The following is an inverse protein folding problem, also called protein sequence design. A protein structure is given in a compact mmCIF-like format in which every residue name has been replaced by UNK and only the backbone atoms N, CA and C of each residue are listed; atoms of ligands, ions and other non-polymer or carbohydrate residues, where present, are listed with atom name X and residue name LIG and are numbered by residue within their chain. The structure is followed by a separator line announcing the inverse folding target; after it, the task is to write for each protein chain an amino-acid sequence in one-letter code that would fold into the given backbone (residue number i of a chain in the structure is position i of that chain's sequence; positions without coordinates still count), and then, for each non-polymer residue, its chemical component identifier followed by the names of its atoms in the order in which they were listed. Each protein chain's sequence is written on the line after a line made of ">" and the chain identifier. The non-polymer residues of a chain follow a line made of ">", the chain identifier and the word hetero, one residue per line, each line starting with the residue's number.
data_IF_853685076411
#
_entry.id   IF_853685076411
#
_cell.length_a   1.000
_cell.length_b   1.000
_cell.length_c   1.000
_cell.angle_alpha   90.00
_cell.angle_beta   90.00
_cell.angle_gamma   90.00
#
_symmetry.space_group_name_H-M   'P 1'
#
loop_
_entity.id
_entity.type
_entity.pdbx_description
1 polymer ?
#
# COMPACT_ATOMS: atom_id res chain seq x y z
N UNK A 1 -22.19 23.14 -25.55
CA UNK A 1 -22.68 24.27 -24.27
C UNK A 1 -23.99 23.29 -23.88
N UNK A 2 -24.48 23.05 -23.05
CA UNK A 2 -25.55 22.36 -22.39
C UNK A 2 -27.04 22.99 -23.49
N UNK A 3 -27.19 24.49 -23.48
CA UNK A 3 -28.68 24.91 -23.82
C UNK A 3 -28.01 25.79 -25.21
N UNK A 4 -28.98 25.60 -26.05
CA UNK A 4 -28.98 26.65 -27.00
C UNK A 4 -29.04 28.35 -26.51
N UNK A 5 -28.45 29.26 -27.04
CA UNK A 5 -28.55 30.87 -26.90
C UNK A 5 -27.83 31.13 -28.06
N UNK A 6 -28.57 32.67 -28.38
CA UNK A 6 -28.46 33.14 -29.97
C UNK A 6 -26.82 33.27 -30.43
N UNK A 7 -26.20 33.58 -29.69
CA UNK A 7 -24.90 33.82 -29.56
C UNK A 7 -23.60 32.96 -28.65
N UNK A 8 -22.69 32.22 -29.18
CA UNK A 8 -22.96 31.66 -30.89
C UNK A 8 -23.67 30.79 -31.05
N UNK A 9 -24.44 31.12 -32.03
CA UNK A 9 -25.66 30.15 -32.50
C UNK A 9 -25.66 28.37 -32.90
N UNK A 10 -24.31 28.25 -32.73
CA UNK A 10 -24.39 26.10 -32.67
C UNK A 10 -24.11 25.89 -31.41
N UNK A 11 -24.52 26.93 -30.09
CA UNK A 11 -25.12 26.45 -28.64
C UNK A 11 -26.08 25.31 -28.58
N UNK A 12 -25.89 24.96 -27.88
CA UNK A 12 -26.71 23.73 -27.62
C UNK A 12 -27.07 22.22 -28.01
N UNK A 13 -25.71 21.83 -28.13
CA UNK A 13 -25.53 20.51 -29.08
C UNK A 13 -24.80 19.68 -27.93
N UNK A 14 -24.99 20.13 -26.48
CA UNK A 14 -24.66 19.05 -25.45
C UNK A 14 -24.73 17.48 -25.17
N UNK A 15 -26.17 17.57 -25.12
CA UNK A 15 -26.73 15.95 -25.48
C UNK A 15 -26.32 15.16 -27.00
N UNK A 16 -26.69 15.39 -27.85
CA UNK A 16 -25.94 14.86 -29.17
C UNK A 16 -24.58 14.79 -29.12
N UNK A 17 -23.81 15.50 -28.52
CA UNK A 17 -22.55 15.76 -28.30
C UNK A 17 -21.97 14.57 -27.45
N UNK A 18 -22.27 14.00 -26.40
CA UNK A 18 -22.43 12.90 -25.31
C UNK A 18 -22.96 12.02 -25.91
N UNK A 19 -24.14 11.82 -26.36
CA UNK A 19 -24.69 10.73 -27.40
C UNK A 19 -23.54 10.17 -28.37
N UNK A 20 -22.49 11.35 -28.80
CA UNK A 20 -21.97 10.78 -30.03
C UNK A 20 -20.32 9.75 -29.02
N UNK A 21 -20.30 11.42 -27.89
CA UNK A 21 -19.11 9.74 -27.32
C UNK A 21 -19.39 8.77 -26.61
N UNK A 22 -20.87 8.53 -26.31
CA UNK A 22 -21.04 7.51 -25.67
C UNK A 22 -21.43 6.47 -26.68
N UNK A 23 -22.41 6.44 -27.70
CA UNK A 23 -22.54 5.55 -28.23
C UNK A 23 -22.04 5.24 -29.79
N UNK A 24 -21.05 6.13 -30.18
CA UNK A 24 -19.83 6.30 -31.41
C UNK A 24 -18.53 6.40 -30.86
N UNK A 25 -17.96 6.78 -30.30
CA UNK A 25 -16.54 7.29 -30.22
C UNK A 25 -16.13 6.04 -28.89
N UNK A 26 -16.76 5.83 -27.88
CA UNK A 26 -15.93 5.29 -27.16
C UNK A 26 -16.21 3.55 -27.35
N UNK A 27 -17.45 3.06 -28.26
CA UNK A 27 -17.37 1.69 -28.66
C UNK A 27 -16.18 1.94 -30.00
N UNK A 28 -16.06 2.44 -30.42
CA UNK A 28 -14.92 2.29 -31.10
C UNK A 28 -13.82 2.26 -30.99
N UNK A 29 -13.24 3.06 -29.62
CA UNK A 29 -11.95 2.64 -28.98
C UNK A 29 -11.76 1.39 -28.24
N UNK A 30 -12.95 0.89 -27.33
CA UNK A 30 -12.96 -0.23 -27.15
C UNK A 30 -12.61 -1.42 -27.96
N UNK A 31 -13.24 -1.17 -28.95
CA UNK A 31 -12.93 -2.34 -30.15
C UNK A 31 -11.65 -2.30 -30.80
N UNK A 32 -11.28 -1.27 -31.02
CA UNK A 32 -9.63 -1.00 -31.16
C UNK A 32 -8.57 -0.99 -30.40
N UNK A 33 -8.67 -1.36 -29.17
CA UNK A 33 -7.62 -1.58 -28.17
C UNK A 33 -7.89 -2.01 -26.90
N UNK A 34 -7.00 -2.50 -26.66
CA UNK A 34 -7.30 -2.98 -25.32
C UNK A 34 -6.86 -2.28 -24.24
N UNK A 35 -8.32 -1.96 -23.48
CA UNK A 35 -9.28 -0.63 -22.66
C UNK A 35 -9.04 -1.53 -21.24
N UNK A 36 -9.40 -1.09 -20.46
CA UNK A 36 -9.81 -1.18 -19.41
C UNK A 36 -11.00 -1.70 -18.48
N UNK A 37 -11.79 -0.77 -19.43
CA UNK A 37 -13.11 -0.14 -19.13
C UNK A 37 -13.90 0.83 -18.20
N UNK A 38 -12.19 1.73 -18.28
CA UNK A 38 -12.42 2.92 -17.16
C UNK A 38 -12.14 3.80 -18.23
N UNK A 39 -13.26 5.06 -17.72
CA UNK A 39 -12.27 6.34 -19.00
C UNK A 39 -13.04 7.39 -17.99
N UNK A 40 -12.36 8.74 -18.54
CA UNK A 40 -12.16 9.92 -17.78
C UNK A 40 -12.53 11.10 -18.83
N UNK A 41 -13.01 12.21 -17.88
CA UNK A 41 -13.02 13.35 -19.16
C UNK A 41 -12.81 14.27 -18.83
N UNK A 42 -12.03 15.49 -19.76
CA UNK A 42 -11.62 16.57 -19.14
C UNK A 42 -11.66 17.63 -20.34
N UNK A 43 -12.37 18.85 -19.28
CA UNK A 43 -12.59 19.76 -20.65
C UNK A 43 -12.49 21.55 -19.21
N UNK A 44 -11.78 22.51 -20.48
CA UNK A 44 -11.20 23.98 -20.12
C UNK A 44 -12.30 24.70 -20.57
N UNK A 45 -12.29 25.70 -19.78
CA UNK A 45 -13.48 26.66 -20.26
C UNK A 45 -15.41 26.20 -20.76
N UNK A 46 -15.18 26.24 -21.79
CA UNK A 46 -16.65 25.69 -22.38
C UNK A 46 -16.79 24.19 -21.75
N UNK A 47 -15.24 23.35 -21.73
CA UNK A 47 -15.16 21.93 -22.36
C UNK A 47 -15.62 21.63 -21.38
N UNK A 48 -15.00 22.45 -19.48
CA UNK A 48 -15.77 22.50 -18.24
C UNK A 48 -17.26 22.21 -18.11
N UNK A 49 -18.05 22.94 -18.77
CA UNK A 49 -19.60 23.40 -18.91
C UNK A 49 -19.75 21.67 -19.01
N UNK A 50 -19.04 21.41 -20.12
CA UNK A 50 -19.62 20.21 -20.89
C UNK A 50 -19.16 18.97 -19.61
N UNK A 51 -18.44 18.97 -19.17
CA UNK A 51 -17.68 18.03 -18.01
C UNK A 51 -18.89 17.89 -16.80
N UNK A 52 -19.38 19.05 -16.56
CA UNK A 52 -19.93 18.83 -15.38
C UNK A 52 -21.56 18.41 -15.94
N UNK A 53 -21.88 19.00 -17.28
CA UNK A 53 -22.96 18.03 -17.85
C UNK A 53 -23.35 16.85 -17.70
N UNK A 54 -21.97 16.47 -18.62
CA UNK A 54 -22.01 14.79 -18.49
C UNK A 54 -21.75 14.17 -17.04
N UNK A 55 -21.37 14.67 -16.33
CA UNK A 55 -21.11 14.38 -15.24
C UNK A 55 -22.79 14.40 -14.00
N UNK A 56 -24.06 15.41 -14.65
CA UNK A 56 -25.32 15.33 -14.43
C UNK A 56 -26.36 14.36 -14.56
N UNK A 57 -25.71 14.30 -16.13
CA UNK A 57 -26.65 13.74 -17.25
C UNK A 57 -26.19 12.25 -17.30
N UNK A 58 -24.88 11.71 -17.18
CA UNK A 58 -24.64 10.61 -17.60
C UNK A 58 -23.42 9.91 -16.73
N UNK A 59 -23.86 10.40 -15.12
CA UNK A 59 -22.46 9.49 -14.32
C UNK A 59 -22.18 8.82 -14.38
N UNK A 60 -22.58 7.83 -15.01
CA UNK A 60 -22.07 5.98 -15.45
C UNK A 60 -20.96 5.83 -16.61
N UNK A 61 -20.94 7.54 -17.21
CA UNK A 61 -19.96 6.74 -18.82
C UNK A 61 -18.18 7.20 -18.23
N UNK A 62 -18.49 7.40 -17.58
CA UNK A 62 -16.31 8.18 -16.90
C UNK A 62 -16.48 8.04 -15.37
N UNK A 63 -15.43 7.54 -15.04
CA UNK A 63 -15.27 7.60 -13.04
C UNK A 63 -14.24 9.05 -12.70
N UNK A 64 -13.97 9.82 -13.91
CA UNK A 64 -13.05 11.32 -13.46
C UNK A 64 -13.64 12.27 -14.33
N UNK A 65 -14.04 13.29 -13.51
CA UNK A 65 -14.66 14.62 -14.40
C UNK A 65 -13.75 15.94 -14.22
N UNK A 66 -12.85 16.33 -15.02
CA UNK A 66 -11.85 17.11 -14.60
C UNK A 66 -12.64 18.48 -15.48
N UNK A 67 -12.74 19.38 -14.43
CA UNK A 67 -13.64 20.56 -15.29
C UNK A 67 -11.98 21.76 -15.22
N UNK A 68 -11.37 22.66 -15.51
CA UNK A 68 -10.75 23.53 -15.29
C UNK A 68 -11.21 24.45 -16.04
N UNK A 69 -11.22 26.04 -15.30
CA UNK A 69 -11.67 27.34 -15.43
C UNK A 69 -12.53 27.78 -16.33
N UNK A 70 -13.13 27.20 -15.96
CA UNK A 70 -14.59 27.23 -16.61
C UNK A 70 -15.85 28.11 -16.25
N UNK A 71 -16.38 28.50 -16.96
CA UNK A 71 -17.54 29.70 -16.54
C UNK A 71 -18.95 29.35 -15.91
N UNK A 72 -19.08 28.48 -14.54
CA UNK A 72 -20.19 27.39 -14.24
C UNK A 72 -21.37 28.53 -13.89
N UNK A 73 -21.15 30.12 -14.19
CA UNK A 73 -22.48 30.70 -13.74
C UNK A 73 -22.86 30.89 -14.83
N UNK A 74 -22.85 30.83 -16.21
CA UNK A 74 -23.05 30.77 -17.67
C UNK A 74 -24.69 30.17 -17.62
N UNK A 75 -25.44 31.12 -18.13
CA UNK A 75 -26.69 31.23 -18.74
C UNK A 75 -27.23 31.13 -17.40
N UNK A 76 -27.31 32.44 -16.82
CA UNK A 76 -28.27 32.58 -15.78
C UNK A 76 -27.48 31.14 -14.48
N UNK A 77 -26.71 30.40 -14.29
CA UNK A 77 -26.12 29.43 -13.28
C UNK A 77 -27.31 28.57 -13.94
N UNK A 78 -27.39 27.88 -14.84
CA UNK A 78 -27.55 26.68 -15.32
C UNK A 78 -27.34 25.86 -15.09
N UNK A 79 -26.35 25.83 -15.30
CA UNK A 79 -25.66 23.75 -14.59
C UNK A 79 -25.55 24.02 -12.96
N UNK A 80 -24.91 24.82 -12.39
CA UNK A 80 -25.76 25.23 -10.98
C UNK A 80 -26.52 24.99 -10.46
N UNK A 81 -27.97 25.28 -11.02
CA UNK A 81 -29.21 24.80 -10.70
C UNK A 81 -29.29 22.95 -10.69
N UNK A 82 -28.97 22.75 -12.25
CA UNK A 82 -29.05 21.26 -12.22
C UNK A 82 -28.04 20.63 -11.29
N UNK A 83 -26.67 20.82 -10.73
CA UNK A 83 -26.11 20.38 -9.74
C UNK A 83 -26.74 20.29 -8.64
N UNK A 84 -27.49 21.44 -8.22
CA UNK A 84 -28.47 21.61 -6.78
C UNK A 84 -29.57 20.00 -7.04
N UNK A 85 -30.40 19.80 -8.38
CA UNK A 85 -30.89 19.07 -8.05
C UNK A 85 -30.45 17.24 -8.05
N UNK A 86 -29.34 17.41 -9.10
CA UNK A 86 -28.65 16.11 -9.21
C UNK A 86 -27.82 15.79 -8.25
N UNK A 87 -26.38 16.07 -7.70
CA UNK A 87 -25.81 15.83 -7.28
C UNK A 87 -25.94 14.86 -6.10
N UNK A 88 -26.82 14.74 -5.17
CA UNK A 88 -27.09 13.90 -4.24
C UNK A 88 -27.37 12.27 -4.66
N UNK A 89 -27.91 12.50 -6.59
CA UNK A 89 -28.60 11.05 -6.82
C UNK A 89 -27.28 10.49 -7.79
N UNK A 90 -25.97 11.10 -7.60
CA UNK A 90 -24.22 10.90 -8.59
C UNK A 90 -24.27 9.08 -7.83
N UNK A 91 -23.81 8.59 -8.72
CA UNK A 91 -23.59 6.81 -8.29
C UNK A 91 -22.15 7.36 -7.23
N UNK A 92 -21.85 5.78 -6.69
CA UNK A 92 -20.70 6.18 -6.01
C UNK A 92 -19.25 6.36 -6.59
N UNK A 93 -18.31 6.43 -5.93
CA UNK A 93 -16.78 6.36 -6.27
C UNK A 93 -16.89 7.04 -7.59
N UNK A 94 -17.21 8.64 -7.78
CA UNK A 94 -16.57 9.16 -9.00
C UNK A 94 -15.96 10.49 -8.01
N UNK A 95 -15.18 10.26 -9.47
CA UNK A 95 -13.80 11.72 -9.04
C UNK A 95 -14.38 12.81 -9.68
N UNK A 96 -14.61 14.17 -9.36
CA UNK A 96 -14.78 15.30 -9.80
C UNK A 96 -13.64 16.50 -9.47
N UNK A 97 -12.50 17.11 -9.94
CA UNK A 97 -11.78 17.87 -9.96
C UNK A 97 -11.95 19.28 -10.66
N UNK A 98 -12.37 20.01 -9.98
CA UNK A 98 -12.12 21.69 -10.09
C UNK A 98 -10.88 22.25 -10.26
N UNK A 99 -10.54 23.29 -11.34
CA UNK A 99 -9.76 24.14 -11.38
C UNK A 99 -9.72 25.18 -11.81
N UNK A 100 -9.05 26.53 -11.32
CA UNK A 100 -9.34 27.80 -11.71
C UNK A 100 -8.62 28.31 -11.86
N UNK A 101 -8.03 29.99 -12.54
CA UNK A 101 -6.74 30.76 -12.22
C UNK A 101 -7.41 31.72 -10.80
N UNK A 102 -8.67 31.80 -10.06
CA UNK A 102 -8.92 31.92 -8.73
C UNK A 102 -9.79 31.42 -8.68
N UNK A 103 -10.09 31.76 -6.74
CA UNK A 103 -11.55 31.46 -6.32
C UNK A 103 -12.89 32.37 -6.90
N UNK A 104 -13.20 32.29 -7.91
CA UNK A 104 -13.90 33.28 -8.68
C UNK A 104 -15.69 33.07 -8.08
N UNK A 105 -16.51 33.93 -8.08
CA UNK A 105 -18.03 33.52 -7.74
C UNK A 105 -18.89 32.48 -8.34
N UNK A 106 -18.13 32.13 -9.30
CA UNK A 106 -18.98 30.79 -10.01
C UNK A 106 -18.22 29.36 -9.16
N UNK A 107 -16.91 29.49 -9.43
CA UNK A 107 -16.23 28.09 -8.05
C UNK A 107 -17.12 28.34 -7.22
N UNK A 108 -16.84 29.80 -6.38
CA UNK A 108 -17.31 29.85 -4.51
C UNK A 108 -18.47 29.39 -4.91
N UNK A 109 -19.82 29.78 -5.87
CA UNK A 109 -21.01 29.07 -5.37
C UNK A 109 -21.12 27.54 -5.77
N UNK A 110 -20.39 26.78 -6.80
CA UNK A 110 -20.27 25.41 -6.83
C UNK A 110 -19.54 24.18 -5.72
N UNK A 111 -18.56 25.28 -4.88
CA UNK A 111 -18.26 25.22 -3.84
C UNK A 111 -18.89 24.60 -3.19
N UNK A 112 -19.80 25.77 -2.52
CA UNK A 112 -21.02 25.68 -1.55
C UNK A 112 -21.99 24.78 -1.71
N UNK A 113 -22.00 24.27 -3.01
CA UNK A 113 -23.35 23.15 -3.25
C UNK A 113 -22.54 21.58 -3.14
N UNK A 114 -21.27 21.68 -3.37
CA UNK A 114 -20.72 20.43 -3.26
C UNK A 114 -20.65 20.27 -1.61
N UNK A 115 -20.13 21.10 -0.85
CA UNK A 115 -20.26 21.05 0.74
C UNK A 115 -21.35 20.02 1.33
N UNK A 116 -22.80 21.11 0.64
CA UNK A 116 -23.74 20.69 1.02
C UNK A 116 -24.64 19.69 0.72
N UNK A 117 -24.18 19.71 -0.50
CA UNK A 117 -25.16 18.63 -1.46
C UNK A 117 -24.38 17.25 -2.04
N UNK A 118 -23.28 16.89 -1.95
CA UNK A 118 -22.33 16.07 -2.73
C UNK A 118 -22.76 14.59 -1.64
N UNK A 119 -22.86 13.63 -2.61
CA UNK A 119 -22.52 12.46 -1.18
C UNK A 119 -21.02 12.20 -0.89
N UNK A 120 -21.18 11.30 0.55
CA UNK A 120 -19.91 11.13 0.79
C UNK A 120 -19.16 10.26 -0.14
N UNK A 121 -19.62 9.55 -1.11
CA UNK A 121 -18.67 8.96 -2.35
C UNK A 121 -18.26 10.07 -3.06
N UNK A 122 -18.84 11.06 -3.29
CA UNK A 122 -18.40 11.89 -4.75
C UNK A 122 -17.07 12.54 -4.04
N UNK A 123 -16.48 11.76 -4.63
CA UNK A 123 -14.51 12.49 -4.23
C UNK A 123 -14.49 13.93 -4.87
N UNK A 124 -14.03 15.06 -4.29
CA UNK A 124 -14.21 16.02 -5.05
C UNK A 124 -13.04 17.13 -4.24
N UNK A 125 -12.52 18.17 -5.20
CA UNK A 125 -11.27 18.47 -4.71
C UNK A 125 -11.22 20.18 -5.72
N UNK A 126 -11.48 21.28 -5.17
CA UNK A 126 -11.14 22.72 -5.79
C UNK A 126 -10.08 23.20 -5.79
N UNK A 127 -9.44 23.59 -6.54
CA UNK A 127 -8.06 23.92 -6.79
C UNK A 127 -7.75 25.55 -7.35
N UNK A 128 -7.14 26.45 -6.60
CA UNK A 128 -6.74 27.69 -8.03
C UNK A 128 -5.10 27.42 -7.90
N UNK A 129 -4.85 28.14 -9.28
CA UNK A 129 -3.62 28.51 -9.62
C UNK A 129 -3.27 30.16 -9.80
N UNK A 130 -3.23 30.89 -8.68
CA UNK A 130 -3.30 32.49 -8.91
C UNK A 130 -2.25 33.04 -9.79
N UNK A 131 -1.04 32.10 -10.36
CA UNK A 131 0.07 32.71 -11.11
C UNK A 131 0.12 32.18 -12.49
N UNK A 132 -1.38 31.28 -12.55
CA UNK A 132 -1.69 30.55 -14.05
C UNK A 132 -2.22 31.66 -14.79
N UNK A 133 -2.66 31.83 -16.10
CA UNK A 133 -3.48 32.29 -17.07
C UNK A 133 -4.52 31.65 -17.55
N UNK A 134 -5.65 32.14 -17.87
CA UNK A 134 -6.87 31.23 -18.56
C UNK A 134 -6.65 29.98 -19.68
N UNK A 135 -5.23 30.09 -20.54
CA UNK A 135 -4.99 29.26 -21.66
C UNK A 135 -3.87 28.55 -20.79
N UNK A 136 -3.11 28.79 -19.46
CA UNK A 136 -1.76 28.12 -18.95
C UNK A 136 -2.20 27.35 -18.05
N UNK A 137 -3.23 27.65 -17.26
CA UNK A 137 -3.83 26.74 -15.99
C UNK A 137 -4.12 25.03 -16.68
N UNK A 138 -4.63 25.22 -17.97
CA UNK A 138 -5.08 23.91 -18.75
C UNK A 138 -4.04 22.91 -18.20
N UNK A 139 -2.42 22.83 -18.34
CA UNK A 139 -1.58 22.13 -18.47
C UNK A 139 -1.55 21.49 -16.90
N UNK A 140 -1.43 22.78 -16.10
CA UNK A 140 -1.22 22.45 -14.57
C UNK A 140 -2.44 21.48 -13.29
N UNK A 141 -3.71 21.99 -13.82
CA UNK A 141 -5.10 21.76 -13.80
C UNK A 141 -4.72 20.05 -13.86
N UNK A 142 -4.48 20.21 -15.38
CA UNK A 142 -4.99 18.60 -16.02
C UNK A 142 -4.05 17.66 -15.50
N UNK A 143 -2.68 17.77 -14.98
CA UNK A 143 -1.26 17.50 -14.81
C UNK A 143 -1.79 16.75 -12.82
N UNK A 144 -1.91 18.05 -12.02
CA UNK A 144 -2.74 18.11 -10.99
C UNK A 144 -4.04 17.35 -10.74
N UNK A 145 -5.05 17.24 -11.27
CA UNK A 145 -6.39 16.57 -11.40
C UNK A 145 -5.84 15.07 -11.75
N UNK A 146 -4.83 14.98 -12.74
CA UNK A 146 -4.97 13.31 -13.00
C UNK A 146 -4.09 12.39 -11.67
N UNK A 147 -3.14 13.51 -11.17
CA UNK A 147 -2.46 13.25 -10.32
C UNK A 147 -3.26 13.03 -8.66
N UNK A 148 -4.66 13.83 -8.53
CA UNK A 148 -5.54 13.59 -7.63
C UNK A 148 -6.53 12.57 -7.62
N UNK A 149 -6.92 11.99 -8.90
CA UNK A 149 -7.48 11.00 -9.13
C UNK A 149 -6.80 9.68 -9.16
N UNK A 150 -5.55 9.63 -9.37
CA UNK A 150 -4.72 8.23 -9.17
C UNK A 150 -3.82 8.26 -8.01
N UNK A 151 -4.07 9.18 -6.82
CA UNK A 151 -3.37 9.03 -5.66
C UNK A 151 -4.08 7.84 -4.71
N UNK A 152 -2.61 7.56 -4.73
CA UNK A 152 -2.41 5.91 -4.32
C UNK A 152 -2.46 4.89 -4.65
N UNK A 153 -2.29 4.86 -6.02
CA UNK A 153 -1.94 4.11 -7.20
C UNK A 153 -0.61 3.67 -7.03
N UNK A 154 -0.39 2.24 -6.63
CA UNK A 154 0.49 2.12 -6.85
C UNK A 154 0.91 0.20 -6.53
N UNK A 155 1.51 -0.57 -7.46
CA UNK A 155 2.07 -1.96 -7.63
C UNK A 155 2.52 -2.33 -5.96
N UNK A 156 3.23 -1.50 -5.42
CA UNK A 156 3.48 -1.80 -3.97
C UNK A 156 2.21 -2.06 -2.81
N UNK A 157 2.47 -2.80 -1.82
CA UNK A 157 1.77 -3.19 -0.71
C UNK A 157 1.86 -1.54 0.66
N UNK A 158 0.59 -1.55 1.32
CA UNK A 158 1.29 -0.69 2.46
C UNK A 158 1.60 -1.76 3.40
N UNK A 159 2.64 -1.19 3.62
CA UNK A 159 3.20 -1.62 4.81
C UNK A 159 3.61 -1.06 6.55
N UNK A 160 3.56 -1.66 6.89
CA UNK A 160 4.41 -1.16 8.12
C UNK A 160 5.23 -2.41 9.27
N UNK A 161 5.71 -1.92 10.21
CA UNK A 161 7.18 -2.82 11.01
C UNK A 161 7.08 -2.08 12.03
N UNK A 162 7.56 -3.42 12.74
CA UNK A 162 7.20 -4.64 13.07
C UNK A 162 5.58 -4.97 12.73
N UNK A 163 5.16 -5.85 11.99
CA UNK A 163 3.46 -6.41 11.38
C UNK A 163 3.07 -7.21 12.36
N UNK A 164 3.87 -7.97 13.61
CA UNK A 164 2.99 -8.94 14.48
C UNK A 164 3.83 -8.87 15.79
N UNK A 165 3.48 -9.36 16.70
CA UNK A 165 4.25 -9.37 17.97
C UNK A 165 3.76 -9.78 19.46
N UNK A 166 4.34 -10.27 19.74
CA UNK A 166 4.32 -10.55 21.07
C UNK A 166 4.42 -9.28 22.02
N UNK A 167 3.83 -8.65 22.81
CA UNK A 167 3.89 -7.27 24.49
C UNK A 167 4.28 -7.77 25.67
N UNK A 168 4.77 -7.50 26.31
CA UNK A 168 5.11 -7.33 28.01
C UNK A 168 3.65 -6.28 28.34
N UNK A 169 3.10 -6.63 29.11
CA UNK A 169 2.36 -5.83 29.61
C UNK A 169 3.03 -4.34 30.16
N UNK A 170 2.25 -2.94 30.04
CA UNK A 170 2.38 -1.62 30.04
C UNK A 170 3.68 -1.20 29.47
N UNK A 171 3.66 -2.34 28.36
CA UNK A 171 5.35 -1.62 27.88
C UNK A 171 5.09 -1.30 26.23
N UNK A 172 4.75 -0.14 26.05
CA UNK A 172 4.18 0.15 24.45
C UNK A 172 6.20 0.06 23.70
N UNK A 173 5.39 -0.21 22.34
CA UNK A 173 6.49 -0.20 20.90
C UNK A 173 5.83 0.83 20.34
N UNK A 174 6.72 1.49 19.14
CA UNK A 174 6.71 2.14 18.27
C UNK A 174 6.51 1.40 16.56
N UNK A 175 5.79 1.67 16.08
CA UNK A 175 5.14 0.93 14.60
C UNK A 175 5.32 1.78 14.05
N UNK A 176 6.49 1.81 12.80
CA UNK A 176 6.85 2.37 11.65
C UNK A 176 5.99 1.76 10.80
N UNK A 177 5.50 2.82 9.94
CA UNK A 177 4.37 2.92 8.80
C UNK A 177 5.09 3.69 7.42
N UNK A 178 4.63 3.00 6.43
CA UNK A 178 4.84 3.86 4.96
C UNK A 178 4.38 4.69 4.71
N UNK A 179 4.50 5.86 4.70
CA UNK A 179 3.68 7.27 4.52
C UNK A 179 3.86 7.61 3.21
N UNK A 180 4.37 7.03 2.23
CA UNK A 180 4.13 7.30 0.78
C UNK A 180 3.21 7.27 -0.10
N UNK A 181 1.85 7.07 0.69
CA UNK A 181 -0.08 7.00 0.34
C UNK A 181 -0.47 8.25 1.23
N UNK A 182 -1.71 8.28 0.42
CA UNK A 182 -2.38 9.48 1.08
C UNK A 182 -3.28 9.22 2.07
N UNK A 183 -3.34 9.58 3.24
CA UNK A 183 -4.41 9.88 4.16
C UNK A 183 -4.42 8.92 4.69
N UNK A 184 -3.76 8.28 5.34
CA UNK A 184 -3.40 7.35 5.80
C UNK A 184 -4.14 7.10 7.43
N UNK A 185 -4.76 6.09 7.86
CA UNK A 185 -5.57 6.66 9.19
C UNK A 185 -5.34 5.11 9.85
N UNK A 186 -5.79 4.68 10.74
CA UNK A 186 -5.43 3.65 11.93
C UNK A 186 -6.59 3.33 13.02
N UNK A 187 -6.71 2.05 13.45
CA UNK A 187 -7.45 1.90 14.62
C UNK A 187 -6.59 0.49 15.27
N UNK A 188 -6.66 0.67 16.75
CA UNK A 188 -5.96 -0.44 17.33
C UNK A 188 -7.10 -1.42 18.05
N UNK A 189 -7.91 -1.52 17.80
CA UNK A 189 -8.89 -2.78 18.30
C UNK A 189 -9.46 -3.76 16.93
N UNK A 190 -8.92 -3.16 15.97
CA UNK A 190 -9.60 -4.08 14.81
C UNK A 190 -10.62 -3.72 14.00
N UNK A 191 -11.47 -3.12 13.96
CA UNK A 191 -12.25 -2.04 13.33
C UNK A 191 -11.75 -1.65 12.46
N UNK A 192 -12.67 -0.98 11.10
CA UNK A 192 -11.91 -0.63 9.66
C UNK A 192 -12.02 0.73 10.01
N UNK A 193 -10.91 1.15 9.87
CA UNK A 193 -10.69 2.72 9.85
C UNK A 193 -11.06 3.60 8.71
N UNK A 194 -11.49 4.84 8.81
CA UNK A 194 -12.84 5.30 8.25
C UNK A 194 -11.93 7.09 8.65
N UNK A 195 -12.56 7.94 7.22
CA UNK A 195 -11.83 9.03 7.77
C UNK A 195 -11.93 10.08 8.70
N UNK A 196 -12.75 9.84 9.98
CA UNK A 196 -12.52 10.45 11.14
C UNK A 196 -11.77 9.29 12.71
N UNK A 197 -11.01 8.15 12.08
CA UNK A 197 -10.35 7.79 12.32
C UNK A 197 -8.62 8.17 12.47
N UNK A 198 -8.10 8.07 13.52
CA UNK A 198 -6.52 9.18 13.93
C UNK A 198 -5.69 8.52 12.85
N UNK A 199 -5.20 9.74 12.05
CA UNK A 199 -4.24 9.95 11.25
C UNK A 199 -2.80 9.58 11.70
N UNK A 200 -1.96 8.98 11.11
CA UNK A 200 -0.54 8.50 11.26
C UNK A 200 0.07 8.96 10.46
N UNK A 201 0.94 9.77 10.91
CA UNK A 201 2.48 10.52 9.94
C UNK A 201 3.53 9.14 9.64
N UNK A 202 4.25 8.90 10.19
CA UNK A 202 5.34 7.79 10.58
C UNK A 202 5.30 6.54 11.04
N UNK A 203 4.85 6.73 12.67
CA UNK A 203 4.68 6.08 13.80
C UNK A 203 3.60 6.23 14.32
N UNK A 204 3.60 4.97 14.76
CA UNK A 204 1.61 4.60 15.54
C UNK A 204 2.59 4.01 17.13
N UNK A 205 2.44 4.74 18.21
CA UNK A 205 2.26 3.51 19.45
C UNK A 205 1.75 2.75 19.79
N UNK A 206 1.90 1.89 20.10
CA UNK A 206 0.51 0.64 21.00
C UNK A 206 1.09 -0.27 22.03
N UNK A 207 0.59 -0.53 22.83
CA UNK A 207 -0.27 -1.19 23.84
C UNK A 207 -0.77 -2.43 23.62
N UNK A 208 -0.19 -3.36 24.22
CA UNK A 208 -0.52 -4.85 23.96
C UNK A 208 -1.99 -5.36 25.14
N UNK A 209 -3.24 -6.04 24.31
CA UNK A 209 -3.06 -6.27 23.10
C UNK A 209 -4.14 -5.72 22.16
N UNK A 210 -3.38 -5.82 20.42
CA UNK A 210 -3.64 -4.50 19.40
C UNK A 210 -4.09 -5.70 18.44
N UNK A 211 -4.89 -4.95 17.27
CA UNK A 211 -5.67 -5.35 16.54
C UNK A 211 -5.25 -4.10 15.62
N UNK A 212 -4.16 -4.02 15.10
CA UNK A 212 -3.52 -3.15 13.79
C UNK A 212 -4.40 -3.23 12.83
N UNK A 213 -5.39 -2.19 12.26
CA UNK A 213 -5.26 -1.56 10.83
C UNK A 213 -5.49 -0.24 10.46
N UNK A 214 -4.18 -0.65 9.68
CA UNK A 214 -3.72 0.55 9.02
C UNK A 214 -4.38 0.81 7.29
N UNK A 215 -5.20 1.89 7.03
CA UNK A 215 -5.90 2.05 5.64
C UNK A 215 -5.50 3.72 5.02
N UNK A 216 -5.15 3.33 3.91
CA UNK A 216 -4.86 4.73 2.86
C UNK A 216 -6.04 4.89 2.31
N UNK A 217 -6.28 6.25 2.56
CA UNK A 217 -7.85 6.81 1.59
C UNK A 217 -6.82 7.24 0.47
N UNK A 218 -7.54 6.62 -1.06
CA UNK A 218 -7.20 7.39 -2.14
C UNK A 218 -8.39 8.16 -2.64
N UNK A 219 -8.01 9.22 -3.30
CA UNK A 219 -9.38 10.21 -3.68
C UNK A 219 -10.42 9.99 -4.32
N UNK A 220 -10.23 8.29 -5.13
CA UNK A 220 -11.38 7.17 -6.12
C UNK A 220 -12.08 6.38 -5.16
N UNK A 221 -11.59 6.01 -3.91
CA UNK A 221 -11.32 4.83 -3.16
C UNK A 221 -11.34 3.38 -4.08
N UNK A 222 -10.72 3.96 -5.34
CA UNK A 222 -10.01 2.56 -6.10
C UNK A 222 -8.89 2.03 -5.42
N UNK A 223 -7.57 2.63 -5.22
CA UNK A 223 -6.48 2.62 -5.07
C UNK A 223 -6.36 2.64 -3.14
N UNK A 224 -7.61 2.90 -2.59
CA UNK A 224 -7.43 2.22 -0.78
C UNK A 224 -6.68 1.17 -0.98
N UNK A 225 -5.62 1.01 -0.11
CA UNK A 225 -5.13 -0.11 0.79
C UNK A 225 -5.06 -0.28 1.73
N UNK A 226 -5.08 -1.22 2.68
CA UNK A 226 -5.33 -1.92 4.04
C UNK A 226 -3.84 -2.76 4.31
N UNK A 227 -3.26 -2.74 5.73
CA UNK A 227 -2.77 -3.27 6.48
C UNK A 227 -2.77 -3.76 7.60
N UNK A 228 -2.90 -5.02 7.87
CA UNK A 228 -3.23 -5.39 8.96
C UNK A 228 -1.69 -6.07 9.82
N UNK A 229 -2.16 -6.20 10.93
CA UNK A 229 -1.41 -6.65 12.30
C UNK A 229 -2.04 -7.61 13.48
N UNK A 230 -1.26 -8.45 14.06
CA UNK A 230 -1.71 -8.57 15.68
C UNK A 230 -0.72 -8.66 16.60
N UNK A 231 -1.14 -7.82 17.62
CA UNK A 231 0.07 -8.46 18.92
C UNK A 231 -0.62 -8.59 19.72
N UNK A 232 -0.23 -9.63 20.60
CA UNK A 232 -0.64 -10.61 21.37
C UNK A 232 -0.04 -9.92 23.01
N UNK A 233 -0.90 -9.96 24.36
CA UNK A 233 0.15 -10.17 25.18
C UNK A 233 0.85 -11.36 25.51
N UNK A 234 1.91 -11.08 25.93
CA UNK A 234 2.81 -12.39 26.36
C UNK A 234 3.96 -11.92 27.32
N UNK A 235 4.24 -13.06 27.61
CA UNK A 235 5.63 -13.06 28.55
C UNK A 235 7.16 -12.95 27.67
N UNK A 236 8.49 -12.75 28.32
CA UNK A 236 9.58 -12.94 27.69
C UNK A 236 9.81 -14.00 27.40
N UNK A 237 10.63 -14.53 26.15
CA UNK A 237 10.33 -16.14 25.72
C UNK A 237 12.24 -16.10 26.85
N UNK A 238 11.73 -17.28 27.17
CA UNK A 238 13.30 -17.54 28.00
C UNK A 238 13.86 -17.65 27.08
N UNK A 239 15.29 -17.92 27.59
CA UNK A 239 16.63 -18.31 26.93
C UNK A 239 17.00 -19.63 27.42
N UNK A 240 17.87 -20.39 26.67
CA UNK A 240 18.48 -21.39 27.54
C UNK A 240 19.97 -21.43 27.66
N UNK A 241 20.89 -21.68 28.67
CA UNK A 241 21.83 -21.69 28.81
C UNK A 241 22.98 -22.07 27.70
N UNK A 242 24.42 -21.41 27.84
CA UNK A 242 25.14 -21.64 26.54
C UNK A 242 25.65 -22.99 26.26
N UNK A 243 24.99 -23.99 25.51
CA UNK A 243 25.27 -25.06 24.41
C UNK A 243 26.75 -25.41 24.89
N UNK A 244 27.29 -26.35 25.20
CA UNK A 244 28.54 -26.95 25.63
C UNK A 244 29.45 -27.31 24.17
N UNK A 245 28.65 -27.32 23.42
CA UNK A 245 29.43 -28.02 21.79
C UNK A 245 29.48 -27.44 20.76
N UNK A 246 29.09 -26.20 20.66
CA UNK A 246 29.00 -24.92 19.30
C UNK A 246 30.01 -24.28 19.35
N UNK A 247 30.61 -23.90 18.04
CA UNK A 247 30.81 -23.32 17.51
C UNK A 247 30.37 -21.72 16.78
N UNK A 248 31.17 -20.85 17.01
CA UNK A 248 30.78 -19.50 16.91
C UNK A 248 30.99 -18.74 15.28
N UNK A 249 30.15 -17.54 14.66
CA UNK A 249 30.42 -17.39 13.37
C UNK A 249 29.47 -17.80 12.69
N UNK A 250 28.21 -18.18 12.86
CA UNK A 250 27.30 -18.59 11.84
C UNK A 250 26.45 -19.74 12.35
N UNK A 251 25.63 -20.02 11.34
CA UNK A 251 24.38 -20.81 11.33
C UNK A 251 24.69 -22.17 10.33
N UNK A 252 24.64 -23.53 10.96
CA UNK A 252 25.15 -24.53 10.11
C UNK A 252 24.07 -24.75 8.73
N UNK A 253 23.79 -25.10 7.49
CA UNK A 253 23.18 -25.23 6.75
C UNK A 253 22.83 -26.47 5.86
N UNK A 254 21.62 -26.65 5.36
CA UNK A 254 21.73 -28.06 4.59
C UNK A 254 21.39 -27.32 3.54
N UNK A 255 21.83 -28.11 2.12
CA UNK A 255 20.77 -27.62 0.96
C UNK A 255 20.32 -29.04 0.36
N UNK A 256 19.27 -28.62 -0.51
CA UNK A 256 18.74 -29.52 -1.03
C UNK A 256 18.00 -29.19 -2.54
N UNK A 257 18.02 -30.14 -3.28
CA UNK A 257 17.42 -29.97 -4.82
C UNK A 257 16.17 -30.61 -5.00
N UNK A 258 15.04 -29.75 -5.42
CA UNK A 258 13.99 -29.54 -5.50
C UNK A 258 12.90 -28.71 -6.00
N UNK A 259 11.90 -29.05 -7.05
CA UNK A 259 10.90 -28.43 -6.99
C UNK A 259 9.51 -27.75 -6.26
N UNK A 260 8.95 -26.81 -5.46
CA UNK A 260 8.33 -26.97 -4.41
C UNK A 260 7.39 -25.71 -4.84
N UNK A 261 6.01 -25.56 -4.00
CA UNK A 261 5.41 -24.15 -4.41
C UNK A 261 5.35 -24.06 -2.93
N UNK A 262 5.75 -24.52 -1.23
CA UNK A 262 5.67 -24.28 -0.19
C UNK A 262 6.91 -25.01 0.62
N UNK A 263 6.85 -24.36 1.63
CA UNK A 263 8.62 -25.13 2.39
C UNK A 263 8.02 -26.88 2.37
N UNK A 264 9.45 -27.69 1.81
CA UNK A 264 9.13 -29.03 2.31
C UNK A 264 9.16 -29.52 3.93
N UNK A 265 8.98 -30.34 3.81
CA UNK A 265 9.02 -31.08 5.15
C UNK A 265 10.73 -31.81 4.92
N UNK A 266 11.65 -31.04 5.51
CA UNK A 266 12.72 -31.05 5.56
C UNK A 266 13.51 -32.40 6.21
N UNK A 267 12.77 -32.88 7.26
CA UNK A 267 12.78 -34.39 8.08
C UNK A 267 12.97 -35.63 6.79
N UNK A 268 11.97 -35.44 5.90
CA UNK A 268 11.72 -36.52 4.96
C UNK A 268 12.82 -36.45 3.58
N UNK A 269 13.53 -35.39 3.71
CA UNK A 269 14.56 -34.88 2.46
C UNK A 269 16.27 -35.14 3.04
N UNK A 270 17.01 -35.74 1.77
CA UNK A 270 18.89 -35.70 2.52
C UNK A 270 19.42 -34.95 1.97
N UNK A 271 20.09 -34.05 2.57
CA UNK A 271 20.49 -32.83 1.84
C UNK A 271 22.12 -33.45 0.57
N UNK A 272 21.72 -32.31 -0.12
CA UNK A 272 23.12 -32.50 -1.12
C UNK A 272 23.95 -32.08 -0.70
N UNK A 273 24.68 -30.90 0.01
CA UNK A 273 25.26 -30.76 0.48
C UNK A 273 24.70 -29.62 1.94
N UNK A 274 25.76 -30.22 3.16
CA UNK A 274 25.70 -29.31 4.31
C UNK A 274 27.34 -28.19 4.66
N UNK A 275 26.82 -27.57 5.53
CA UNK A 275 28.16 -26.64 5.66
C UNK A 275 27.83 -25.07 6.78
N UNK A 276 28.47 -24.61 6.73
CA UNK A 276 28.76 -23.53 7.66
C UNK A 276 28.13 -21.93 6.92
N UNK A 277 27.15 -21.56 6.98
CA UNK A 277 26.43 -20.00 6.92
C UNK A 277 27.39 -19.09 7.82
N UNK A 278 28.69 -18.69 7.29
CA UNK A 278 29.19 -17.37 8.06
C UNK A 278 29.50 -16.42 7.20
N UNK A 279 30.53 -15.53 7.46
CA UNK A 279 30.69 -14.15 6.43
C UNK A 279 31.32 -14.52 5.27
N UNK A 280 31.25 -14.95 4.77
CA UNK A 280 31.66 -16.12 3.54
C UNK A 280 30.79 -16.45 2.83
N UNK A 281 29.86 -16.86 3.47
CA UNK A 281 28.28 -17.59 2.99
C UNK A 281 27.75 -16.66 1.76
N UNK A 282 27.33 -17.28 0.82
CA UNK A 282 26.97 -17.25 -0.32
C UNK A 282 25.86 -17.51 -1.02
N UNK A 283 24.27 -17.03 -1.11
CA UNK A 283 23.56 -18.17 -1.51
C UNK A 283 23.73 -18.42 -3.48
N UNK A 284 23.82 -17.47 -3.58
CA UNK A 284 24.54 -17.52 -4.97
C UNK A 284 25.57 -18.44 -5.56
N UNK A 285 26.17 -18.89 -4.86
CA UNK A 285 27.22 -20.14 -4.54
C UNK A 285 27.01 -21.59 -4.43
N UNK A 286 25.62 -21.41 -4.02
CA UNK A 286 25.03 -22.77 -3.99
C UNK A 286 24.68 -23.81 -5.61
N UNK A 287 25.20 -24.75 -5.57
CA UNK A 287 24.37 -25.60 -6.49
C UNK A 287 23.71 -25.07 -7.91
N UNK A 288 22.40 -24.63 -7.32
CA UNK A 288 21.18 -24.65 -7.81
C UNK A 288 21.46 -22.92 -7.71
N UNK A 289 20.34 -22.44 -9.21
CA UNK A 289 19.74 -21.04 -8.73
C UNK A 289 18.22 -20.54 -8.24
N UNK A 290 18.15 -22.19 -9.19
CA UNK A 290 16.13 -22.40 -8.84
C UNK A 290 16.35 -23.92 -8.40
N UNK A 291 14.56 -23.82 -7.60
CA UNK A 291 14.98 -25.82 -7.49
C UNK A 291 15.61 -26.06 -6.37
N UNK A 292 15.08 -24.79 -5.18
CA UNK A 292 16.33 -25.68 -4.28
C UNK A 292 15.86 -25.14 -2.95
N UNK A 293 16.42 -26.21 -1.66
CA UNK A 293 15.71 -25.46 -0.60
C UNK A 293 16.83 -25.43 0.37
N UNK A 294 17.15 -24.88 1.45
CA UNK A 294 17.83 -24.62 2.39
C UNK A 294 17.30 -24.75 4.07
N UNK A 295 17.80 -25.04 4.76
CA UNK A 295 17.72 -25.17 6.12
C UNK A 295 19.06 -24.30 7.09
N UNK A 296 18.70 -23.38 7.61
CA UNK A 296 19.61 -22.89 8.42
C UNK A 296 19.36 -23.07 9.57
N UNK A 297 20.26 -23.83 10.76
CA UNK A 297 20.31 -23.83 12.43
C UNK A 297 21.38 -23.99 13.25
N UNK A 298 21.28 -23.45 14.21
CA UNK A 298 21.91 -23.27 14.78
C UNK A 298 21.11 -22.21 16.80
N UNK A 299 22.12 -21.55 17.25
CA UNK A 299 21.64 -20.35 17.52
C UNK A 299 22.14 -18.92 17.67
N UNK A 300 20.91 -18.46 18.27
CA UNK A 300 21.24 -16.73 18.34
C UNK A 300 21.44 -16.64 20.10
N UNK A 301 22.70 -15.18 20.39
CA UNK A 301 22.98 -14.71 21.47
C UNK A 301 22.11 -13.61 21.77
N UNK A 302 21.51 -13.58 22.40
CA UNK A 302 20.87 -12.03 23.20
C UNK A 302 21.48 -12.07 24.38
N UNK A 303 21.82 -10.45 24.14
CA UNK A 303 22.94 -10.04 25.26
C UNK A 303 22.52 -9.77 26.39
N UNK A 304 21.54 -9.35 26.12
CA UNK A 304 20.92 -7.99 26.89
C UNK A 304 19.18 -8.23 27.20
N UNK A 305 18.42 -8.23 28.02
CA UNK A 305 17.32 -8.01 27.70
C UNK A 305 16.13 -7.43 26.84
N UNK A 306 15.28 -7.62 26.58
CA UNK A 306 14.41 -6.50 25.74
C UNK A 306 13.72 -6.84 24.73
N UNK A 307 12.79 -6.08 24.04
CA UNK A 307 12.31 -6.12 22.64
C UNK A 307 13.18 -6.31 21.40
N UNK A 308 12.94 -7.80 20.65
CA UNK A 308 13.46 -8.05 19.51
C UNK A 308 12.95 -7.82 18.80
N UNK A 309 12.92 -6.87 17.13
CA UNK A 309 12.29 -6.73 16.05
C UNK A 309 13.43 -7.94 15.26
N UNK A 310 12.17 -8.93 14.69
CA UNK A 310 13.23 -9.51 13.57
C UNK A 310 12.16 -9.68 11.77
N UNK A 311 13.01 -9.45 10.82
CA UNK A 311 12.53 -9.44 9.91
C UNK A 311 12.82 -9.88 8.78
N UNK A 312 11.91 -11.30 8.19
CA UNK A 312 12.58 -11.84 7.44
C UNK A 312 12.32 -11.45 5.81
N UNK A 313 13.28 -10.95 5.07
CA UNK A 313 13.05 -10.81 3.27
C UNK A 313 13.18 -12.03 2.58
N UNK A 314 12.28 -12.67 1.65
CA UNK A 314 12.92 -13.91 0.76
C UNK A 314 12.13 -13.48 -0.71
N UNK A 315 12.20 -14.15 -1.92
CA UNK A 315 11.45 -14.02 -2.66
C UNK A 315 9.91 -14.86 -3.04
N UNK A 316 10.68 -16.51 -2.65
CA UNK A 316 9.99 -17.45 -2.31
C UNK A 316 9.51 -17.86 -0.88
N UNK A 317 9.31 -18.91 -0.42
CA UNK A 317 8.81 -19.45 1.12
C UNK A 317 9.93 -19.34 1.55
N UNK A 318 9.80 -18.51 2.79
CA UNK A 318 10.45 -18.65 4.11
C UNK A 318 9.92 -19.52 5.56
N UNK A 319 10.37 -19.55 6.16
CA UNK A 319 9.65 -19.42 7.57
C UNK A 319 11.10 -19.20 8.76
N UNK A 320 11.01 -18.36 9.40
CA UNK A 320 11.41 -18.13 11.06
C UNK A 320 11.17 -18.59 12.16
N UNK A 321 11.95 -19.56 12.98
CA UNK A 321 11.65 -20.05 14.44
C UNK A 321 12.58 -19.58 15.32
N UNK A 322 12.12 -19.14 16.63
CA UNK A 322 13.05 -19.50 17.84
C UNK A 322 12.23 -20.19 18.84
N UNK A 323 13.16 -21.20 19.43
CA UNK A 323 13.20 -22.69 19.90
C UNK A 323 12.17 -23.19 19.01
N UNK A 324 11.08 -23.26 19.23
CA UNK A 324 9.60 -24.59 18.70
C UNK A 324 8.34 -23.34 18.18
N UNK A 325 9.01 -22.11 19.15
CA UNK A 325 7.83 -20.92 18.31
C UNK A 325 8.02 -20.57 16.75
N UNK A 326 7.58 -20.26 15.84
CA UNK A 326 7.26 -20.08 14.90
C UNK A 326 7.02 -18.68 14.97
N UNK A 327 7.81 -17.60 14.65
CA UNK A 327 7.68 -16.02 14.84
C UNK A 327 7.72 -15.08 13.43
N UNK A 328 7.64 -16.05 12.55
CA UNK A 328 7.40 -15.59 10.32
C UNK A 328 6.83 -16.67 10.01
N UNK A 329 6.32 -16.20 9.32
CA UNK A 329 5.66 -17.03 8.17
C UNK A 329 5.42 -16.45 6.97
N UNK A 330 6.22 -16.56 6.22
CA UNK A 330 6.42 -15.82 4.63
C UNK A 330 6.25 -17.14 3.29
N UNK A 331 5.78 -18.39 3.96
CA UNK A 331 5.43 -19.71 3.35
C UNK A 331 5.09 -19.25 1.42
N UNK A 332 5.49 -19.85 0.53
CA UNK A 332 4.57 -19.74 -1.05
C UNK A 332 5.51 -18.77 -1.80
N UNK A 333 5.26 -19.07 -3.06
CA UNK A 333 5.73 -18.40 -4.21
C UNK A 333 5.59 -17.39 -4.44
N UNK A 334 6.42 -16.68 -5.02
CA UNK A 334 6.05 -14.93 -5.57
C UNK A 334 6.87 -14.58 -6.63
N UNK A 335 6.56 -14.02 -7.37
CA UNK A 335 7.43 -12.84 -8.06
C UNK A 335 8.18 -11.84 -7.90
N UNK A 336 7.99 -11.74 -6.32
CA UNK A 336 8.65 -10.35 -5.90
C UNK A 336 9.10 -10.51 -4.70
N UNK A 337 10.16 -10.12 -4.46
CA UNK A 337 10.70 -10.13 -2.86
C UNK A 337 9.55 -9.58 -1.84
N UNK A 338 9.40 -10.42 -0.84
CA UNK A 338 8.31 -10.33 0.72
C UNK A 338 8.97 -9.95 1.83
N UNK A 339 8.61 -9.29 2.60
CA UNK A 339 9.01 -8.88 4.00
C UNK A 339 7.92 -9.12 5.16
N UNK A 340 8.05 -10.08 6.14
CA UNK A 340 7.79 -10.19 7.27
C UNK A 340 8.47 -10.04 8.15
N UNK A 341 7.76 -8.97 9.25
CA UNK A 341 8.54 -8.87 10.47
C UNK A 341 7.71 -9.17 12.13
N UNK A 342 8.17 -9.34 13.01
CA UNK A 342 7.95 -10.12 14.17
C UNK A 342 8.54 -9.11 15.22
N UNK A 343 7.97 -8.51 16.13
CA UNK A 343 8.58 -8.13 17.88
C UNK A 343 8.74 -9.11 18.75
N UNK A 344 9.25 -9.35 19.55
CA UNK A 344 8.92 -10.02 20.95
C UNK A 344 9.91 -9.90 21.86
N UNK A 345 9.72 -9.56 22.94
CA UNK A 345 10.49 -9.69 24.07
C UNK A 345 11.11 -11.03 24.64
N UNK A 346 12.52 -10.53 24.86
CA UNK A 346 13.49 -11.90 25.00
C UNK A 346 14.27 -11.60 26.20
N UNK A 347 14.88 -12.61 27.04
CA UNK A 347 15.59 -12.92 28.12
C UNK A 347 17.10 -12.60 27.66
N UNK A 348 18.12 -12.52 27.85
CA UNK A 348 19.58 -12.75 27.60
C UNK A 348 19.78 -14.39 27.72
N UNK A 349 21.00 -14.61 27.17
CA UNK A 349 20.57 -15.87 26.97
C UNK A 349 20.83 -16.26 25.46
N UNK A 350 20.92 -18.03 24.92
CA UNK A 350 20.75 -18.41 23.92
C UNK A 350 19.50 -18.72 23.46
N UNK A 351 19.09 -18.94 22.23
CA UNK A 351 17.84 -19.32 21.59
C UNK A 351 18.50 -20.36 20.47
N UNK A 352 17.54 -21.59 20.34
CA UNK A 352 17.53 -21.92 19.31
C UNK A 352 16.73 -21.41 17.96
N UNK A 353 17.89 -21.61 16.60
CA UNK A 353 16.88 -20.88 15.51
C UNK A 353 17.10 -21.83 14.68
N UNK A 354 16.35 -21.44 13.56
CA UNK A 354 15.47 -22.35 12.05
C UNK A 354 15.47 -21.38 11.44
N UNK A 355 15.88 -21.63 10.11
CA UNK A 355 15.32 -20.97 9.01
C UNK A 355 15.01 -21.89 8.15
N UNK A 356 14.06 -21.58 7.19
CA UNK A 356 13.39 -22.37 6.49
C UNK A 356 13.12 -21.68 5.00
N UNK A 357 13.67 -21.72 4.23
CA UNK A 357 14.14 -21.39 2.72
C UNK A 357 13.59 -22.49 1.70
N UNK A 358 12.99 -21.89 0.61
CA UNK A 358 12.82 -22.55 -0.64
C UNK A 358 12.66 -21.60 -1.65
N UNK A 359 13.61 -21.82 -2.99
CA UNK A 359 13.50 -20.70 -4.17
C UNK A 359 12.63 -22.19 -5.73
N UNK A 360 12.02 -21.34 -6.03
CA UNK A 360 11.42 -22.13 -7.26
C UNK A 360 11.60 -21.44 -8.69
N UNK A 361 11.68 -19.85 -8.78
CA UNK A 361 11.89 -19.48 -9.59
C UNK A 361 12.76 -18.11 -10.01
N UNK A 362 13.44 -18.37 -11.09
CA UNK A 362 14.16 -16.64 -11.01
C UNK A 362 15.39 -16.76 -10.06
N UNK A 363 15.01 -15.64 -9.38
CA UNK A 363 16.54 -15.16 -8.80
C UNK A 363 15.60 -15.18 -7.28
N UNK A 364 17.19 -15.99 -6.39
CA UNK A 364 16.52 -16.45 -4.90
C UNK A 364 17.45 -14.96 -4.03
N UNK A 365 16.89 -14.74 -2.96
CA UNK A 365 17.12 -13.86 -1.75
C UNK A 365 16.55 -14.27 -0.78
N UNK A 366 17.40 -14.12 0.80
CA UNK A 366 17.02 -14.71 1.85
C UNK A 366 18.00 -14.06 2.40
N UNK A 367 17.06 -12.86 3.31
CA UNK A 367 18.02 -12.00 4.25
C UNK A 367 17.16 -12.04 5.53
N UNK A 368 17.83 -12.19 6.74
CA UNK A 368 17.42 -12.32 8.01
C UNK A 368 17.90 -10.49 8.66
N UNK A 369 17.11 -10.20 9.11
CA UNK A 369 17.03 -8.56 10.10
C UNK A 369 16.72 -8.52 11.13
N UNK A 370 17.44 -8.05 12.27
CA UNK A 370 16.98 -8.06 13.46
C UNK A 370 17.14 -6.45 13.98
N UNK A 371 16.32 -6.24 14.67
CA UNK A 371 16.37 -4.63 15.55
C UNK A 371 16.58 -4.89 17.04
N UNK A 372 17.62 -4.48 17.72
CA UNK A 372 18.22 -4.33 19.20
C UNK A 372 17.04 -3.74 19.72
N UNK A 373 17.05 -4.03 21.36
CA UNK A 373 16.14 -2.89 22.39
C UNK A 373 16.26 -1.66 21.97
N UNK A 374 15.72 -0.60 21.91
CA UNK A 374 15.96 0.60 22.46
C UNK A 374 16.54 1.03 21.24
N UNK A 375 16.46 0.66 20.07
CA UNK A 375 17.23 0.98 18.61
C UNK A 375 15.81 0.74 17.74
N UNK A 376 16.09 1.84 16.41
CA UNK A 376 15.22 1.68 15.25
C UNK A 376 15.98 1.12 14.39
N UNK A 377 17.02 0.83 13.96
CA UNK A 377 17.71 0.38 13.35
C UNK A 377 18.00 -1.16 13.12
N UNK A 378 16.89 -1.93 11.97
CA UNK A 378 17.62 -3.04 11.35
C UNK A 378 18.98 -3.12 10.83
N UNK A 379 19.86 -3.98 11.30
CA UNK A 379 20.67 -4.77 10.87
C UNK A 379 20.71 -5.99 10.70
N UNK A 380 21.35 -6.72 9.95
CA UNK A 380 22.01 -7.89 9.82
C UNK A 380 22.42 -8.46 11.47
N UNK A 381 22.03 -9.74 11.49
CA UNK A 381 22.33 -10.48 12.79
C UNK A 381 23.85 -10.93 12.79
N UNK A 382 24.60 -9.88 13.83
CA UNK A 382 26.10 -9.89 13.54
C UNK A 382 26.49 -11.52 13.79
N UNK A 383 27.03 -11.94 13.19
CA UNK A 383 27.85 -13.10 13.08
C UNK A 383 28.90 -13.76 14.77
N UNK A 384 28.97 -12.83 15.53
CA UNK A 384 29.55 -13.21 16.30
C UNK A 384 28.99 -13.89 17.69
N UNK A 385 27.12 -13.24 17.35
CA UNK A 385 25.84 -13.73 17.84
C UNK A 385 25.77 -14.90 17.37
N UNK A 386 26.00 -15.52 16.46
CA UNK A 386 25.65 -16.95 15.61
C UNK A 386 26.58 -18.05 15.60
N UNK A 387 25.78 -19.28 16.34
CA UNK A 387 26.28 -19.92 16.58
C UNK A 387 25.76 -21.54 16.24
N UNK A 388 26.63 -22.59 16.15
CA UNK A 388 26.19 -23.85 15.15
C UNK A 388 26.61 -25.02 15.94
N UNK A 389 25.74 -25.87 15.89
CA UNK A 389 26.59 -27.21 16.69
C UNK A 389 26.93 -28.01 15.75
N UNK A 390 28.59 -28.98 16.23
CA UNK A 390 29.17 -29.80 14.84
C UNK A 390 28.57 -30.93 14.14
#
# INVERSE_FOLDING_TARGET
>A
MPVHVPEPAISGGADNFLSFIKDELIPYIDNKYPTNGTSSIYGHSYGGLFVLFALLTEPQLFESYYATDSPFGWNNDYLIKMAAEKLNTLPSDKVFWIAGTSQNQDIGRLDSLLQLKAPKSLHWEIVTYPNEKHNSVRLKAMYDGIKFSYSGYSNAPLGFHPMNGILLKDKPISIWVDNSYPELRYTVDGTEPDMTSQKVDSKITITGPTQLIVKSFSASGKYDKTAKGSFELGEALPSIQKPTKINSKGLKYSYYEGSWEKLPDFKKLKPVKTGVADSVFNMNELPGKTNFACLFEGYFEIVKDGYYGFALVSNDGSKLFLGEKQIIDNDGVRSTESVKSFILPLEKGFYPVRIEYFQKDESSILQLLYVEPETENATRVPFKYQYYED
#
